data_IF_895202592394
#
_entry.id   IF_895202592394
#
_cell.length_a   1.000
_cell.length_b   1.000
_cell.length_c   1.000
_cell.angle_alpha   90.00
_cell.angle_beta   90.00
_cell.angle_gamma   90.00
#
_symmetry.space_group_name_H-M   'P 1'
#
loop_
_entity.id
_entity.type
_entity.pdbx_description
1 polymer ?
#
# COMPACT_ATOMS: atom_id res chain seq x y z
N UNK A 1 -3.76 -13.06 -29.00
CA UNK A 1 -3.73 -14.21 -28.32
C UNK A 1 -5.26 -14.12 -27.60
N UNK A 2 -5.92 -15.34 -28.01
CA UNK A 2 -7.31 -15.50 -27.91
C UNK A 2 -8.03 -15.17 -26.47
N UNK A 3 -8.48 -14.82 -25.57
CA UNK A 3 -9.72 -14.82 -24.35
C UNK A 3 -9.29 -16.39 -23.39
N UNK A 4 -9.47 -17.29 -24.55
CA UNK A 4 -9.50 -18.71 -23.62
C UNK A 4 -8.12 -19.33 -23.65
N UNK A 5 -6.99 -18.80 -24.30
CA UNK A 5 -5.13 -19.15 -23.77
C UNK A 5 -5.27 -18.27 -22.96
N UNK A 6 -5.09 -16.61 -22.40
CA UNK A 6 -4.86 -15.61 -21.13
C UNK A 6 -5.59 -16.29 -20.03
N UNK A 7 -7.12 -17.33 -20.22
CA UNK A 7 -7.27 -18.07 -19.17
C UNK A 7 -6.66 -18.84 -18.89
N UNK A 8 -6.16 -20.15 -19.75
CA UNK A 8 -5.23 -20.70 -19.57
C UNK A 8 -4.22 -20.68 -18.67
N UNK A 9 -3.31 -19.63 -19.34
CA UNK A 9 -2.38 -19.01 -18.58
C UNK A 9 -2.31 -18.61 -17.14
N UNK A 10 -3.37 -17.83 -17.48
CA UNK A 10 -3.46 -18.01 -16.00
C UNK A 10 -3.90 -18.62 -14.78
N UNK A 11 -4.77 -19.50 -15.08
CA UNK A 11 -4.93 -20.86 -14.43
C UNK A 11 -3.40 -21.62 -14.37
N UNK A 12 -2.67 -21.58 -15.02
CA UNK A 12 -1.69 -22.33 -15.62
C UNK A 12 -0.64 -22.11 -14.70
N UNK A 13 -0.35 -20.55 -14.40
CA UNK A 13 0.71 -19.77 -13.46
C UNK A 13 0.24 -19.60 -12.04
N UNK A 14 -1.42 -19.48 -12.05
CA UNK A 14 -1.94 -19.97 -10.75
C UNK A 14 -1.61 -20.75 -9.99
N UNK A 15 -2.10 -21.92 -10.76
CA UNK A 15 -1.87 -23.29 -9.77
C UNK A 15 -0.28 -23.77 -9.92
N UNK A 16 0.60 -22.92 -10.72
CA UNK A 16 2.24 -23.25 -10.66
C UNK A 16 2.42 -22.70 -9.28
N UNK A 17 2.36 -21.51 -9.30
CA UNK A 17 2.97 -20.76 -8.40
C UNK A 17 2.03 -21.11 -6.69
N UNK A 18 0.80 -21.46 -6.21
CA UNK A 18 0.56 -22.43 -4.99
C UNK A 18 1.03 -23.46 -4.94
N UNK A 19 1.75 -24.70 -6.03
CA UNK A 19 1.94 -25.85 -6.24
C UNK A 19 3.67 -25.66 -6.17
N UNK A 20 4.18 -24.64 -6.09
CA UNK A 20 5.98 -24.53 -5.51
C UNK A 20 5.49 -23.66 -4.12
N UNK A 21 4.70 -22.82 -3.97
CA UNK A 21 4.45 -22.44 -2.72
C UNK A 21 3.82 -23.32 -1.04
N UNK A 22 3.24 -24.36 -1.91
CA UNK A 22 3.24 -25.19 -1.39
C UNK A 22 3.92 -26.50 -0.98
N UNK A 23 5.47 -26.70 -1.94
CA UNK A 23 6.52 -27.42 -1.80
C UNK A 23 7.85 -26.87 -0.76
N UNK A 24 7.66 -25.49 -0.90
CA UNK A 24 8.58 -24.82 -0.72
C UNK A 24 8.45 -24.24 0.56
N UNK A 25 7.36 -23.77 0.97
CA UNK A 25 7.52 -22.75 2.08
C UNK A 25 6.20 -23.35 3.03
N UNK A 26 6.27 -22.64 4.08
CA UNK A 26 5.06 -23.25 4.98
C UNK A 26 3.18 -22.37 4.86
N UNK A 27 2.42 -23.31 5.45
CA UNK A 27 1.20 -23.02 4.97
C UNK A 27 0.49 -21.75 5.48
N UNK A 28 1.19 -21.10 5.86
CA UNK A 28 0.51 -19.49 6.14
C UNK A 28 1.02 -18.87 5.21
N UNK A 29 2.15 -19.17 4.35
CA UNK A 29 3.07 -18.43 2.75
C UNK A 29 1.52 -18.80 2.11
N UNK A 30 1.17 -20.29 2.08
CA UNK A 30 0.57 -20.73 0.94
C UNK A 30 -0.83 -20.07 1.00
N UNK A 31 -1.40 -19.58 2.05
CA UNK A 31 -2.81 -18.92 2.41
C UNK A 31 -2.30 -17.28 1.93
N UNK A 32 -1.41 -16.68 2.45
CA UNK A 32 -1.08 -15.45 2.04
C UNK A 32 -0.92 -15.42 0.37
N UNK A 33 -0.28 -16.18 0.03
CA UNK A 33 -1.17 -15.93 -1.59
C UNK A 33 -2.41 -16.18 -2.17
N UNK A 34 -2.85 -17.27 -1.50
CA UNK A 34 -4.35 -17.76 -2.44
C UNK A 34 -5.19 -16.46 -1.72
N UNK A 35 -4.91 -15.64 -0.84
CA UNK A 35 -5.24 -14.43 -0.07
C UNK A 35 -5.26 -13.37 -1.28
N UNK A 36 -3.84 -13.13 -1.73
CA UNK A 36 -3.31 -12.08 -2.65
C UNK A 36 -4.44 -12.34 -3.86
N UNK A 37 -4.33 -13.87 -4.55
CA UNK A 37 -5.21 -14.04 -5.69
C UNK A 37 -6.58 -13.87 -5.62
N UNK A 38 -6.97 -14.24 -4.22
CA UNK A 38 -8.90 -14.00 -4.34
C UNK A 38 -8.63 -12.32 -4.07
N UNK A 39 -7.80 -11.54 -3.48
CA UNK A 39 -8.04 -10.15 -3.39
C UNK A 39 -7.86 -9.59 -4.61
N UNK A 40 -7.32 -10.18 -5.65
CA UNK A 40 -7.24 -9.72 -7.13
C UNK A 40 -8.00 -10.08 -8.23
N UNK A 41 -8.67 -11.16 -7.64
CA UNK A 41 -10.09 -11.50 -8.17
C UNK A 41 -11.03 -10.83 -8.03
N UNK A 42 -11.37 -10.32 -6.31
CA UNK A 42 -12.30 -9.71 -6.47
C UNK A 42 -12.66 -8.47 -7.01
N UNK A 43 -11.22 -7.55 -7.01
CA UNK A 43 -10.63 -6.51 -7.14
C UNK A 43 -11.63 -6.35 -9.21
N UNK A 44 -10.80 -7.27 -9.43
CA UNK A 44 -11.02 -7.19 -11.30
C UNK A 44 -12.07 -7.72 -11.74
N UNK A 45 -12.95 -8.89 -10.97
CA UNK A 45 -13.60 -9.69 -11.88
C UNK A 45 -15.09 -9.64 -11.29
N UNK A 46 -16.01 -9.89 -12.44
CA UNK A 46 -17.49 -9.86 -12.30
C UNK A 46 -17.54 -10.58 -11.10
N UNK A 47 -19.01 -10.95 -10.09
CA UNK A 47 -19.88 -9.76 -9.95
C UNK A 47 -19.26 -8.32 -9.30
N UNK A 48 -18.29 -9.08 -8.49
CA UNK A 48 -17.84 -7.86 -7.65
C UNK A 48 -17.02 -6.68 -7.90
N UNK A 49 -15.79 -7.06 -9.00
CA UNK A 49 -15.16 -5.96 -9.73
C UNK A 49 -14.92 -4.55 -8.38
N UNK A 50 -14.11 -4.85 -7.50
CA UNK A 50 -14.42 -3.51 -6.22
C UNK A 50 -13.39 -2.45 -6.87
N UNK A 51 -12.37 -2.45 -7.91
CA UNK A 51 -12.21 -1.21 -8.56
C UNK A 51 -13.28 0.06 -9.16
N UNK A 52 -14.04 -0.71 -9.67
CA UNK A 52 -15.57 0.33 -10.47
C UNK A 52 -16.46 0.88 -9.29
N UNK A 53 -15.98 0.83 -7.02
CA UNK A 53 -16.93 0.73 -6.53
C UNK A 53 -16.42 2.29 -5.67
N UNK A 54 -17.00 3.38 -5.25
CA UNK A 54 -16.22 4.85 -4.96
C UNK A 54 -16.08 3.90 -3.48
N UNK A 55 -14.52 4.88 -3.34
CA UNK A 55 -13.70 4.59 -1.83
C UNK A 55 -13.02 2.92 -1.74
N UNK A 56 -14.27 1.71 -2.49
CA UNK A 56 -13.54 0.70 -2.09
C UNK A 56 -12.95 -0.09 -2.98
N UNK A 57 -12.32 1.10 -4.45
CA UNK A 57 -11.16 0.93 -5.32
C UNK A 57 -10.01 0.94 -4.29
N UNK A 58 -9.48 2.16 -3.77
CA UNK A 58 -8.40 2.54 -3.57
C UNK A 58 -7.91 1.49 -2.06
N UNK A 59 -9.21 1.34 -0.99
CA UNK A 59 -9.54 0.09 0.22
C UNK A 59 -8.76 -1.01 -0.61
N UNK A 60 -9.76 -1.49 -1.27
CA UNK A 60 -9.42 -2.96 -1.62
C UNK A 60 -8.07 -3.06 -2.85
N UNK A 61 -6.95 -2.11 -3.18
CA UNK A 61 -6.28 -2.08 -3.93
C UNK A 61 -5.30 -2.22 -2.84
N UNK A 62 -5.10 -1.45 -1.77
CA UNK A 62 -4.07 -1.53 -1.01
C UNK A 62 -4.53 -2.13 0.11
N UNK A 63 -5.51 -3.58 0.46
CA UNK A 63 -5.22 -4.83 1.09
C UNK A 63 -4.44 -5.48 0.32
N UNK A 64 -3.62 -5.58 -0.99
CA UNK A 64 -2.37 -6.34 -1.34
C UNK A 64 -0.94 -6.17 -0.78
N UNK A 65 -0.73 -5.03 0.21
CA UNK A 65 -0.15 -4.25 1.04
C UNK A 65 0.01 -5.10 2.13
N UNK A 66 -0.60 -5.10 2.86
CA UNK A 66 -0.39 -6.26 4.42
C UNK A 66 -0.39 -7.62 3.44
N UNK A 67 -1.39 -8.09 2.52
CA UNK A 67 -0.70 -9.31 1.87
C UNK A 67 0.42 -9.67 1.47
N UNK A 68 1.06 -9.19 0.87
CA UNK A 68 2.51 -9.14 0.84
C UNK A 68 3.67 -8.96 1.36
N UNK A 69 3.18 -8.21 2.45
CA UNK A 69 3.54 -8.07 3.99
C UNK A 69 3.63 -9.47 4.69
N UNK A 70 2.49 -10.25 4.23
CA UNK A 70 2.47 -11.54 5.31
C UNK A 70 3.28 -12.52 4.15
N UNK A 71 3.23 -12.63 3.26
CA UNK A 71 4.18 -13.35 2.03
C UNK A 71 5.43 -12.71 2.29
N UNK A 72 6.46 -11.94 2.67
CA UNK A 72 7.43 -11.75 3.11
C UNK A 72 7.70 -12.42 4.64
N UNK A 73 6.68 -12.24 5.38
CA UNK A 73 7.11 -12.45 6.57
C UNK A 73 7.27 -14.02 7.16
N UNK A 74 6.44 -15.06 6.21
CA UNK A 74 6.47 -15.92 5.92
C UNK A 74 7.88 -17.00 5.17
N UNK A 75 7.89 -15.82 4.42
CA UNK A 75 8.63 -16.26 3.27
C UNK A 75 10.06 -16.54 4.29
N UNK A 76 10.60 -15.48 5.05
CA UNK A 76 11.82 -15.45 6.18
C UNK A 76 11.43 -16.61 7.37
N UNK A 77 10.76 -17.24 6.83
CA UNK A 77 10.47 -18.24 8.42
C UNK A 77 9.44 -17.58 9.50
N UNK A 78 9.24 -16.47 9.77
CA UNK A 78 7.96 -16.40 10.50
C UNK A 78 7.06 -17.48 11.07
N UNK A 79 7.25 -17.51 12.09
CA UNK A 79 6.49 -18.83 12.73
C UNK A 79 5.15 -18.10 13.08
N UNK A 80 4.80 -17.68 13.35
CA UNK A 80 3.67 -16.33 14.48
C UNK A 80 3.32 -15.83 13.34
N UNK A 81 2.28 -15.02 13.44
CA UNK A 81 1.35 -13.94 12.95
C UNK A 81 2.15 -12.43 12.88
N UNK A 82 2.38 -12.08 12.04
CA UNK A 82 2.74 -10.70 12.60
C UNK A 82 1.83 -9.44 13.66
N UNK A 83 2.70 -8.71 14.21
CA UNK A 83 1.58 -7.75 15.23
C UNK A 83 0.51 -7.08 14.03
N UNK A 84 -0.67 -7.00 14.59
CA UNK A 84 -1.74 -6.64 13.75
C UNK A 84 -1.07 -4.80 13.54
N UNK A 85 -0.84 -4.83 14.70
CA UNK A 85 -0.70 -3.05 14.26
C UNK A 85 0.14 -2.61 13.10
N UNK A 86 0.99 -3.34 13.21
CA UNK A 86 1.87 -3.04 11.95
C UNK A 86 1.56 -3.68 10.50
N UNK A 87 0.58 -4.32 10.30
CA UNK A 87 0.13 -4.75 9.50
C UNK A 87 -1.24 -3.74 8.86
N UNK A 88 -1.67 -3.26 10.05
CA UNK A 88 -2.86 -1.85 10.11
C UNK A 88 -2.06 -0.38 9.48
N UNK A 89 -0.54 -0.36 9.76
CA UNK A 89 0.08 0.59 10.43
C UNK A 89 -0.05 0.42 8.02
N UNK A 90 0.97 -0.62 7.83
CA UNK A 90 1.29 -0.88 6.42
C UNK A 90 0.14 -0.65 5.33
N UNK A 91 -1.02 -0.80 5.87
CA UNK A 91 -2.57 -1.34 4.84
C UNK A 91 -3.02 0.70 4.79
N UNK A 92 -2.94 1.24 6.34
CA UNK A 92 -3.35 2.67 6.44
C UNK A 92 -2.35 3.05 5.09
N UNK A 93 -0.91 3.27 4.84
CA UNK A 93 0.01 3.59 4.37
C UNK A 93 -0.36 3.27 3.19
N UNK A 94 -0.14 2.18 2.87
CA UNK A 94 -1.15 1.94 1.30
C UNK A 94 -1.88 2.69 0.63
N UNK A 95 -2.97 2.43 1.30
CA UNK A 95 -4.03 3.68 1.27
C UNK A 95 -3.98 4.94 0.66
N UNK A 96 -3.26 5.52 1.96
CA UNK A 96 -2.47 6.77 1.57
C UNK A 96 -2.22 6.98 0.02
N UNK A 97 -0.73 6.37 -0.17
CA UNK A 97 0.00 6.19 -1.58
C UNK A 97 -1.38 6.28 -2.54
N UNK A 98 -2.83 4.80 -2.33
CA UNK A 98 -3.31 4.70 -3.59
C UNK A 98 -4.46 6.08 -3.83
N UNK A 99 -5.01 7.03 -2.62
CA UNK A 99 -5.86 7.83 -2.60
C UNK A 99 -4.81 9.16 -3.56
N UNK A 100 -3.41 9.21 -2.95
CA UNK A 100 -2.74 10.30 -3.73
C UNK A 100 -2.63 9.74 -5.44
N UNK A 101 -2.80 8.50 -5.82
CA UNK A 101 -2.80 8.12 -7.06
C UNK A 101 -3.90 8.43 -7.61
N UNK A 102 -4.92 8.58 -7.30
CA UNK A 102 -6.19 8.70 -7.68
C UNK A 102 -6.46 10.42 -7.81
N UNK A 103 -5.74 10.86 -7.30
CA UNK A 103 -6.21 12.51 -6.36
C UNK A 103 -5.65 12.86 -8.27
N UNK A 104 -4.14 12.52 -8.63
CA UNK A 104 -3.06 12.56 -9.79
C UNK A 104 -3.93 12.18 -11.04
N UNK A 105 -4.71 11.09 -10.57
CA UNK A 105 -5.34 10.26 -12.18
C UNK A 105 -6.79 11.24 -12.62
N UNK A 106 -7.43 12.11 -11.39
CA UNK A 106 -8.55 12.98 -11.49
C UNK A 106 -7.58 14.39 -11.90
N UNK A 107 -6.50 14.75 -11.62
CA UNK A 107 -6.31 16.02 -11.96
C UNK A 107 -5.76 16.21 -13.65
N UNK A 108 -5.03 15.30 -13.35
CA UNK A 108 -4.55 14.86 -15.13
C UNK A 108 -5.58 14.25 -16.51
N UNK A 109 -6.50 13.62 -15.94
CA UNK A 109 -7.84 13.26 -17.08
C UNK A 109 -9.15 14.16 -17.31
N UNK A 110 -8.82 15.16 -15.96
CA UNK A 110 -10.25 16.00 -15.74
C UNK A 110 -11.54 14.78 -15.24
N UNK A 111 -12.47 15.58 -15.24
CA UNK A 111 -13.34 15.02 -14.28
C UNK A 111 -14.22 13.96 -15.23
N UNK A 112 -14.23 14.41 -16.39
CA UNK A 112 -15.01 13.50 -17.75
C UNK A 112 -14.04 12.31 -17.94
N UNK A 113 -12.82 12.61 -18.14
CA UNK A 113 -11.42 11.09 -18.54
C UNK A 113 -11.56 10.11 -17.41
N UNK A 114 -11.06 10.45 -16.04
CA UNK A 114 -11.18 9.60 -15.08
C UNK A 114 -11.77 9.00 -14.62
N UNK A 115 -13.34 9.71 -14.78
CA UNK A 115 -14.40 8.84 -14.59
C UNK A 115 -14.74 7.51 -15.72
N UNK A 116 -14.33 7.85 -16.94
CA UNK A 116 -14.35 7.26 -18.75
C UNK A 116 -13.22 5.83 -18.29
N UNK A 117 -11.95 6.57 -17.46
CA UNK A 117 -10.76 5.49 -17.04
C UNK A 117 -11.01 4.53 -15.84
N UNK A 118 -11.62 5.33 -14.89
CA UNK A 118 -12.05 4.64 -13.74
C UNK A 118 -13.45 4.48 -12.88
N UNK A 119 -14.46 4.07 -13.36
CA UNK A 119 -15.80 4.24 -12.72
C UNK A 119 -16.07 4.70 -12.04
N UNK A 120 -15.05 4.17 -10.34
CA UNK A 120 -15.14 4.49 -9.26
C UNK A 120 -14.58 6.63 -8.99
N UNK A 121 -14.18 6.60 -10.00
CA UNK A 121 -14.07 8.06 -9.63
C UNK A 121 -14.85 9.31 -10.34
N UNK A 122 -16.10 8.49 -10.74
CA UNK A 122 -17.04 9.33 -11.10
C UNK A 122 -17.78 9.98 -10.30
N UNK A 123 -17.80 9.73 -8.83
CA UNK A 123 -18.88 9.64 -7.76
C UNK A 123 -18.29 10.09 -6.69
N UNK A 124 -16.40 9.76 -6.61
CA UNK A 124 -15.54 10.86 -5.54
C UNK A 124 -15.28 12.19 -6.23
N UNK A 125 -15.52 13.28 -4.82
CA UNK A 125 -14.88 14.79 -5.03
C UNK A 125 -13.13 14.48 -4.70
N UNK A 126 -12.46 15.17 -5.45
CA UNK A 126 -11.14 15.68 -5.43
C UNK A 126 -11.06 16.29 -3.75
N UNK A 127 -12.30 16.64 -2.85
CA UNK A 127 -12.15 17.50 -1.62
C UNK A 127 -12.35 15.78 -0.83
N UNK A 128 -12.90 15.05 -1.08
CA UNK A 128 -13.14 14.07 -0.38
C UNK A 128 -12.32 13.42 -0.49
N UNK A 129 -10.98 13.08 -1.62
CA UNK A 129 -10.03 12.25 -1.98
C UNK A 129 -8.24 13.07 -1.18
N UNK A 130 -8.71 14.29 -1.09
CA UNK A 130 -7.61 15.13 -0.20
C UNK A 130 -7.82 14.92 1.33
N UNK A 131 -9.12 15.29 1.68
CA UNK A 131 -9.06 14.25 3.45
C UNK A 131 -9.17 13.33 3.80
N UNK A 132 -9.89 12.27 2.87
CA UNK A 132 -9.48 10.67 2.70
C UNK A 132 -7.96 10.53 2.80
N UNK A 133 -6.96 11.33 2.51
CA UNK A 133 -5.32 11.09 2.31
C UNK A 133 -5.01 11.45 3.69
N UNK A 134 -5.11 12.94 3.80
CA UNK A 134 -5.28 13.50 5.04
C UNK A 134 -4.99 12.00 6.34
N UNK A 135 -6.35 12.04 6.45
CA UNK A 135 -6.79 10.85 7.24
C UNK A 135 -6.46 9.65 7.39
N UNK A 136 -5.72 8.84 6.44
CA UNK A 136 -5.30 8.00 6.27
C UNK A 136 -3.44 7.93 6.55
N UNK A 137 -2.96 9.40 6.16
CA UNK A 137 -1.45 9.55 6.79
C UNK A 137 -1.51 9.59 8.14
N UNK A 138 -2.60 9.89 9.16
CA UNK A 138 -2.72 10.40 10.58
C UNK A 138 -2.70 9.01 11.03
N UNK A 139 -3.90 8.57 10.26
CA UNK A 139 -4.18 6.91 10.85
C UNK A 139 -3.22 5.90 11.08
N UNK A 140 -2.47 6.02 9.72
CA UNK A 140 -0.75 5.57 9.54
C UNK A 140 -0.04 5.81 10.81
N UNK A 141 0.20 6.89 11.40
CA UNK A 141 0.90 7.20 12.48
C UNK A 141 0.58 7.02 13.87
N UNK A 142 -0.63 6.86 13.92
CA UNK A 142 -1.64 6.53 14.71
C UNK A 142 -1.37 4.91 14.93
N UNK A 143 -1.13 4.50 14.52
CA UNK A 143 -1.05 2.71 14.59
C UNK A 143 0.35 2.10 14.42
N UNK A 144 1.69 2.72 14.15
CA UNK A 144 2.57 2.89 14.12
C UNK A 144 3.17 3.16 15.50
N UNK A 145 2.59 5.10 16.21
CA UNK A 145 2.92 5.04 17.73
C UNK A 145 1.96 3.89 18.32
N UNK A 146 0.91 3.63 18.18
CA UNK A 146 0.71 2.19 18.93
C UNK A 146 1.16 0.85 19.16
N UNK A 147 1.89 0.49 17.71
CA UNK A 147 2.36 -0.54 17.92
C UNK A 147 4.07 0.09 18.92
N UNK A 148 4.51 0.87 18.39
CA UNK A 148 5.48 1.45 19.69
C UNK A 148 5.36 1.17 21.06
N UNK A 149 4.28 1.47 21.50
CA UNK A 149 3.87 1.65 22.85
C UNK A 149 3.45 0.73 23.23
N UNK A 150 2.77 -0.56 22.62
CA UNK A 150 2.66 -1.79 22.61
C UNK A 150 3.31 -2.91 23.25
N UNK A 151 4.76 -2.40 22.27
CA UNK A 151 5.56 -3.14 22.35
C UNK A 151 6.90 -2.90 22.83
N UNK A 152 6.61 -1.66 23.62
CA UNK A 152 7.79 -0.90 24.12
C UNK A 152 8.80 -0.03 23.60
N UNK A 153 8.68 -0.54 22.04
CA UNK A 153 9.75 -0.19 21.13
C UNK A 153 9.89 1.83 21.24
N UNK A 154 10.64 2.21 22.33
CA UNK A 154 10.51 3.65 22.13
C UNK A 154 11.59 4.10 20.96
N UNK A 155 12.31 3.60 20.78
CA UNK A 155 13.10 3.61 18.95
C UNK A 155 11.88 4.27 17.96
N UNK A 156 11.13 3.63 18.00
CA UNK A 156 10.17 3.23 16.60
C UNK A 156 9.15 4.69 17.28
N UNK A 157 9.08 5.40 18.28
CA UNK A 157 8.46 6.53 18.16
C UNK A 157 9.13 7.66 17.40
N UNK A 158 10.61 8.18 17.60
CA UNK A 158 11.24 8.50 17.04
C UNK A 158 11.44 8.82 15.26
N UNK A 159 11.15 7.12 15.22
CA UNK A 159 10.77 6.60 13.69
C UNK A 159 9.72 7.17 13.12
N UNK A 160 8.52 7.36 14.00
CA UNK A 160 7.27 8.08 13.49
C UNK A 160 7.77 9.34 12.82
N UNK A 161 8.65 10.19 13.05
CA UNK A 161 8.84 11.71 13.16
C UNK A 161 9.32 11.83 11.50
N UNK A 162 9.94 11.13 11.08
CA UNK A 162 10.34 11.34 9.69
C UNK A 162 9.17 10.29 8.36
N UNK A 163 8.74 9.92 9.00
CA UNK A 163 7.67 9.46 8.15
C UNK A 163 6.28 10.32 8.34
N UNK A 164 6.34 11.25 9.39
CA UNK A 164 4.96 12.01 9.49
C UNK A 164 5.73 13.19 8.23
N UNK A 165 7.15 13.62 8.58
CA UNK A 165 7.52 14.61 7.63
C UNK A 165 7.25 14.16 6.18
N UNK A 166 7.32 12.84 5.68
CA UNK A 166 7.00 12.11 4.34
C UNK A 166 5.99 12.15 4.25
N UNK A 167 4.61 12.07 5.60
CA UNK A 167 3.45 12.04 4.52
C UNK A 167 3.14 13.64 4.20
N UNK A 168 3.47 14.59 5.07
CA UNK A 168 3.35 15.98 5.11
C UNK A 168 3.97 16.00 3.83
N UNK A 169 4.88 15.87 3.19
CA UNK A 169 5.30 16.19 2.24
C UNK A 169 4.97 15.99 0.69
N UNK A 170 4.56 14.51 0.78
CA UNK A 170 3.56 14.06 -0.47
C UNK A 170 2.07 14.59 -0.61
N UNK A 171 1.58 14.78 0.61
CA UNK A 171 0.52 15.30 0.43
C UNK A 171 0.24 16.99 0.05
N UNK A 172 1.58 17.15 0.19
CA UNK A 172 1.62 18.66 -0.20
C UNK A 172 2.38 18.98 -1.44
N UNK A 173 3.30 17.89 -2.34
CA UNK A 173 3.10 17.23 -3.75
C UNK A 173 2.34 17.45 -4.22
N UNK A 174 1.26 16.34 -3.87
CA UNK A 174 -0.02 16.28 -4.70
C UNK A 174 -1.01 16.91 -4.63
N UNK A 175 -1.18 18.14 -3.62
CA UNK A 175 -1.24 19.74 -3.70
C UNK A 175 -1.40 20.99 -4.39
N UNK A 176 -0.28 20.70 -4.93
CA UNK A 176 0.74 21.79 -6.07
C UNK A 176 -0.44 22.26 -6.87
N UNK A 177 -0.34 23.01 -7.88
CA UNK A 177 -1.07 23.61 -8.99
C UNK A 177 -0.71 22.49 -10.12
N UNK A 178 -1.92 22.77 -10.70
CA UNK A 178 -2.16 21.84 -12.03
C UNK A 178 -0.32 22.11 -13.05
N UNK A 179 -0.36 21.22 -13.54
CA UNK A 179 1.13 21.90 -14.41
C UNK A 179 2.45 21.24 -13.81
N UNK A 180 2.38 21.29 -12.52
CA UNK A 180 3.82 21.06 -12.12
C UNK A 180 4.61 19.67 -11.89
N UNK A 181 3.65 18.40 -11.66
CA UNK A 181 3.44 17.22 -11.46
C UNK A 181 2.21 16.53 -11.96
N UNK A 182 2.57 16.18 -13.28
CA UNK A 182 0.94 15.28 -13.80
C UNK A 182 0.58 13.88 -13.84
N UNK A 183 2.32 13.31 -13.95
CA UNK A 183 2.92 11.83 -13.83
C UNK A 183 3.37 11.35 -12.19
N UNK A 184 2.60 10.15 -12.09
CA UNK A 184 3.46 9.77 -10.78
C UNK A 184 4.98 9.43 -10.94
N UNK A 185 5.36 8.92 -11.88
CA UNK A 185 6.93 8.94 -12.44
C UNK A 185 7.79 10.29 -12.12
N UNK A 186 7.26 11.43 -11.87
CA UNK A 186 7.99 12.63 -12.06
C UNK A 186 8.22 12.71 -10.35
N UNK A 187 6.97 12.27 -9.60
CA UNK A 187 7.67 11.95 -7.84
C UNK A 187 8.27 11.02 -7.87
N UNK A 188 8.59 10.18 -8.67
CA UNK A 188 9.52 9.26 -8.42
C UNK A 188 11.20 9.67 -8.57
N UNK A 189 10.99 10.33 -9.55
CA UNK A 189 12.63 10.92 -10.35
C UNK A 189 13.32 12.27 -9.30
N UNK A 190 11.85 12.64 -8.00
CA UNK A 190 12.15 13.76 -7.49
C UNK A 190 12.97 13.66 -6.45
N UNK A 191 14.84 13.85 -6.69
CA UNK A 191 15.80 13.76 -5.77
C UNK A 191 15.25 13.85 -4.46
N UNK A 192 14.80 14.42 -3.55
CA UNK A 192 14.34 14.87 -2.85
C UNK A 192 13.33 13.69 -1.77
N UNK A 193 12.60 12.72 -2.29
CA UNK A 193 12.45 11.35 -2.46
C UNK A 193 12.89 10.44 -2.26
N UNK A 194 14.25 10.35 -2.79
CA UNK A 194 15.56 9.34 -2.44
C UNK A 194 15.74 9.40 -1.93
N UNK A 195 16.32 10.92 -1.17
CA UNK A 195 16.79 11.49 0.10
C UNK A 195 15.98 11.28 1.37
N UNK A 196 14.78 11.46 1.03
CA UNK A 196 13.98 10.93 2.03
C UNK A 196 14.19 9.42 2.34
N UNK A 197 13.47 8.73 1.39
CA UNK A 197 13.58 7.49 1.46
C UNK A 197 14.68 6.96 2.20
N UNK A 198 15.78 7.01 1.35
CA UNK A 198 16.95 6.51 2.14
C UNK A 198 17.64 7.15 3.60
N UNK A 199 16.83 8.57 4.38
CA UNK A 199 16.83 8.97 6.04
C UNK A 199 15.99 7.91 6.38
N UNK A 200 14.62 8.04 6.24
CA UNK A 200 13.59 6.86 6.52
C UNK A 200 14.19 5.25 7.04
N UNK A 201 14.46 4.64 5.90
CA UNK A 201 15.50 3.90 5.48
C UNK A 201 16.76 3.24 7.01
N UNK A 202 17.14 4.27 6.89
CA UNK A 202 18.57 4.56 7.61
C UNK A 202 18.14 5.10 8.87
N UNK A 203 17.19 5.74 9.24
CA UNK A 203 16.68 5.88 10.50
C UNK A 203 15.73 4.29 11.24
N UNK A 204 15.27 3.33 10.30
CA UNK A 204 14.97 2.37 10.53
C UNK A 204 15.55 1.51 11.12
N UNK A 205 16.88 1.72 10.28
CA UNK A 205 18.04 0.72 11.04
C UNK A 205 18.63 1.18 12.38
N UNK A 206 18.68 2.36 12.62
CA UNK A 206 19.05 3.09 13.87
C UNK A 206 18.15 3.06 14.68
N UNK A 207 16.88 2.97 14.69
CA UNK A 207 16.33 2.52 15.55
C UNK A 207 16.32 1.14 16.08
N UNK A 208 16.48 0.03 15.36
CA UNK A 208 16.32 -0.91 15.24
C UNK A 208 17.65 -1.41 16.38
N UNK A 209 18.71 -0.84 16.05
CA UNK A 209 20.35 -1.02 16.55
C UNK A 209 19.88 -0.71 18.04
N UNK A 210 19.66 0.41 18.13
CA UNK A 210 19.66 1.41 19.14
C UNK A 210 18.88 0.24 20.35
N UNK A 211 17.86 -0.12 19.77
CA UNK A 211 16.50 -1.05 20.46
C UNK A 211 17.48 -2.32 21.05
N UNK A 212 18.04 -3.06 20.21
CA UNK A 212 19.26 -3.37 21.15
C UNK A 212 19.93 -3.37 22.13
N UNK A 213 20.31 -1.78 22.72
CA UNK A 213 21.37 -1.86 23.64
C UNK A 213 19.80 -1.40 24.85
N UNK A 214 18.66 -0.68 24.56
CA UNK A 214 17.75 -0.47 25.07
C UNK A 214 17.04 -1.54 26.41
N UNK A 215 17.56 -2.72 26.00
CA UNK A 215 17.16 -4.34 26.93
C UNK A 215 18.07 -4.67 27.73
#
# INVERSE_FOLDING_TARGET
MSRNVLGALFVLFAVGALGMGYAFFSTPFVLSLVALLIAGLLYNVPPFRLKDIPFLDFISESINNPIRFLIGWYSFGGESFPPILLLLWWWAFGMFLMVGKRISEKRFLGVQGSGAYRPSLKRVTEPALRLSMLSLGILSLLFIVAFALKYRIMTFLIFSLPMAGFFFWMFWVINRKRGELEEPEEILQNPFLSILLFLITAFFFLSLYLERFSR
#
